data_IF_214249821734
#
_entry.id   IF_214249821734
#
_cell.length_a   1.000
_cell.length_b   1.000
_cell.length_c   1.000
_cell.angle_alpha   90.00
_cell.angle_beta   90.00
_cell.angle_gamma   90.00
#
_symmetry.space_group_name_H-M   'P 1'
#
loop_
_entity.id
_entity.type
_entity.pdbx_description
1 polymer ?
#
# COMPACT_ATOMS: atom_id res chain seq x y z
N UNK A 1 -18.77 -7.92 -9.11
CA UNK A 1 -17.24 -7.88 -9.54
C UNK A 1 -16.93 -8.05 -7.68
N UNK A 2 -16.93 -8.42 -6.92
CA UNK A 2 -16.71 -8.44 -5.25
C UNK A 2 -16.32 -9.22 -4.56
N UNK A 3 -15.69 -10.66 -5.05
CA UNK A 3 -15.34 -11.57 -4.59
C UNK A 3 -13.85 -11.57 -4.91
N UNK A 4 -13.49 -11.14 -5.67
CA UNK A 4 -11.83 -11.16 -5.39
C UNK A 4 -10.77 -10.50 -4.92
N UNK A 5 -11.50 -9.42 -3.90
CA UNK A 5 -10.74 -8.76 -2.52
C UNK A 5 -10.15 -9.77 -1.61
N UNK A 6 -10.21 -10.84 -1.48
CA UNK A 6 -9.92 -11.97 -0.20
C UNK A 6 -8.46 -12.90 -0.63
N UNK A 7 -8.42 -12.86 -2.20
CA UNK A 7 -7.16 -13.52 -2.35
C UNK A 7 -5.61 -13.12 -2.00
N UNK A 8 -4.99 -14.16 -1.72
CA UNK A 8 -3.40 -13.97 -1.53
C UNK A 8 -2.94 -13.62 -2.79
N UNK A 9 -1.63 -12.54 -2.63
CA UNK A 9 -1.73 -11.65 -3.79
C UNK A 9 -0.30 -12.92 -4.65
N UNK A 10 -0.47 -13.80 -4.29
CA UNK A 10 0.39 -15.02 -4.79
C UNK A 10 -0.91 -15.32 -6.10
N UNK A 11 -1.84 -15.73 -5.75
CA UNK A 11 -3.08 -16.06 -6.31
C UNK A 11 -3.36 -14.49 -7.59
N UNK A 12 -3.64 -13.62 -6.82
CA UNK A 12 -3.87 -12.45 -7.66
C UNK A 12 -2.94 -12.32 -9.02
N UNK A 13 -1.50 -12.39 -8.94
CA UNK A 13 -0.61 -12.87 -9.68
C UNK A 13 -0.43 -13.72 -10.84
N UNK A 14 -1.24 -14.71 -9.82
CA UNK A 14 -1.18 -15.94 -10.80
C UNK A 14 -2.23 -15.60 -11.98
N UNK A 15 -3.53 -14.93 -11.68
CA UNK A 15 -4.44 -14.58 -12.42
C UNK A 15 -4.06 -13.86 -13.41
N UNK A 16 -3.37 -12.85 -13.26
CA UNK A 16 -2.79 -11.36 -14.20
C UNK A 16 -2.30 -12.35 -15.05
N UNK A 17 -1.22 -13.21 -14.97
CA UNK A 17 -0.15 -14.02 -15.95
C UNK A 17 -0.87 -15.26 -16.56
N UNK A 18 -2.39 -15.43 -16.16
CA UNK A 18 -3.11 -16.63 -17.45
C UNK A 18 -4.00 -15.76 -18.03
N UNK A 19 -4.46 -14.48 -17.58
CA UNK A 19 -5.55 -13.32 -18.12
C UNK A 19 -4.31 -12.96 -19.67
N UNK A 20 -3.14 -12.87 -19.44
CA UNK A 20 -2.14 -12.38 -20.15
C UNK A 20 -1.87 -13.37 -21.18
N UNK A 21 -1.47 -14.50 -20.96
CA UNK A 21 -1.59 -15.44 -21.72
C UNK A 21 -2.80 -15.83 -22.74
N UNK A 22 -3.91 -16.31 -21.79
CA UNK A 22 -4.61 -16.27 -22.58
C UNK A 22 -5.18 -15.22 -23.79
N UNK A 23 -5.09 -13.78 -23.52
CA UNK A 23 -5.18 -12.77 -24.50
C UNK A 23 -4.07 -12.63 -25.75
N UNK A 24 -2.97 -13.22 -25.30
CA UNK A 24 -1.84 -12.97 -26.26
C UNK A 24 -2.12 -14.36 -27.52
N UNK A 25 -2.84 -15.81 -26.78
CA UNK A 25 -2.93 -16.39 -27.47
C UNK A 25 -4.20 -16.22 -28.45
N UNK A 26 -5.02 -15.43 -28.12
CA UNK A 26 -6.33 -15.16 -28.78
C UNK A 26 -5.99 -14.30 -29.92
N UNK A 27 -5.19 -13.30 -29.68
CA UNK A 27 -4.93 -12.39 -30.68
C UNK A 27 -4.18 -13.15 -31.29
N UNK A 28 -2.69 -13.66 -31.44
CA UNK A 28 -2.24 -14.38 -31.81
C UNK A 28 -2.62 -15.16 -33.15
N UNK A 29 -4.01 -15.94 -32.59
CA UNK A 29 -5.34 -16.52 -33.55
C UNK A 29 -5.79 -16.09 -34.36
N UNK A 30 -6.31 -15.04 -34.14
CA UNK A 30 -6.74 -14.17 -34.84
C UNK A 30 -6.27 -13.53 -35.90
N UNK A 31 -4.92 -12.94 -36.03
CA UNK A 31 -4.26 -11.58 -36.19
C UNK A 31 -3.30 -12.67 -37.52
N UNK A 32 -3.36 -14.36 -36.96
CA UNK A 32 -2.80 -14.95 -37.77
C UNK A 32 -3.47 -15.46 -39.24
N UNK A 33 -4.67 -15.41 -39.04
CA UNK A 33 -5.84 -15.40 -40.06
C UNK A 33 -6.24 -14.64 -40.80
N UNK A 34 -5.63 -13.25 -40.41
CA UNK A 34 -6.12 -11.85 -41.23
C UNK A 34 -4.63 -11.87 -41.81
N UNK A 35 -3.61 -11.96 -41.25
CA UNK A 35 -1.93 -11.35 -41.78
C UNK A 35 -1.47 -12.61 -42.32
N UNK A 36 -1.49 -13.66 -42.16
CA UNK A 36 -1.21 -14.68 -43.00
C UNK A 36 -2.28 -15.67 -44.27
N UNK A 37 -1.51 -15.35 -45.65
CA UNK A 37 -2.26 -15.58 -46.58
C UNK A 37 -1.29 -17.03 -46.64
N UNK A 38 -1.93 -17.84 -46.89
CA UNK A 38 -1.39 -19.20 -47.29
C UNK A 38 -0.86 -19.14 -48.93
N UNK A 39 0.39 -19.76 -49.26
CA UNK A 39 0.71 -19.92 -50.43
C UNK A 39 0.06 -20.71 -51.63
N UNK A 40 -0.78 -20.33 -52.46
CA UNK A 40 -1.74 -21.45 -53.41
C UNK A 40 -0.96 -21.62 -53.86
N UNK A 41 0.37 -21.66 -54.60
CA UNK A 41 0.86 -22.30 -55.87
C UNK A 41 2.69 -23.05 -55.18
N UNK A 42 2.58 -23.89 -56.16
CA UNK A 42 3.74 -24.30 -55.15
C UNK A 42 5.26 -23.62 -55.37
N UNK A 43 4.97 -22.84 -56.13
CA UNK A 43 6.40 -21.68 -56.56
C UNK A 43 6.43 -20.90 -55.33
N UNK A 44 5.15 -20.67 -54.70
CA UNK A 44 5.85 -19.36 -53.53
C UNK A 44 5.68 -20.49 -51.88
N UNK A 45 5.27 -21.55 -51.67
CA UNK A 45 5.68 -22.47 -50.79
C UNK A 45 7.04 -22.66 -50.80
N UNK A 46 7.77 -22.81 -51.97
CA UNK A 46 9.63 -23.24 -51.74
C UNK A 46 9.88 -21.63 -51.53
N UNK A 47 9.41 -20.71 -51.69
CA UNK A 47 9.94 -19.06 -51.32
C UNK A 47 9.81 -18.75 -49.55
N UNK A 48 8.68 -19.71 -48.75
CA UNK A 48 8.31 -19.21 -47.65
C UNK A 48 9.14 -20.58 -46.75
N UNK A 49 9.92 -21.51 -47.32
CA UNK A 49 10.25 -22.35 -46.48
C UNK A 49 11.96 -22.01 -46.37
N UNK A 50 12.63 -21.27 -47.23
CA UNK A 50 14.03 -20.67 -47.43
C UNK A 50 14.36 -19.20 -46.85
N UNK A 51 12.90 -18.65 -46.70
CA UNK A 51 13.06 -16.95 -45.67
C UNK A 51 12.43 -17.31 -44.37
N UNK A 52 13.04 -17.20 -43.16
CA UNK A 52 12.22 -16.87 -42.10
C UNK A 52 10.81 -15.80 -42.23
N UNK A 53 9.52 -16.47 -42.53
CA UNK A 53 8.59 -15.78 -43.19
C UNK A 53 8.32 -14.08 -42.58
N UNK A 54 8.52 -12.96 -42.97
CA UNK A 54 8.54 -12.06 -42.12
C UNK A 54 6.91 -11.59 -41.69
N UNK A 55 5.83 -12.50 -41.87
CA UNK A 55 4.58 -12.43 -41.70
C UNK A 55 4.42 -12.84 -39.93
N UNK A 56 4.89 -14.19 -39.86
CA UNK A 56 4.68 -14.95 -38.88
C UNK A 56 5.88 -14.01 -37.54
N UNK A 57 6.74 -13.44 -37.95
CA UNK A 57 7.57 -12.96 -37.30
C UNK A 57 7.02 -11.47 -36.69
N UNK A 58 6.07 -10.53 -37.69
CA UNK A 58 5.50 -9.62 -37.35
C UNK A 58 4.54 -9.58 -36.39
N UNK A 59 3.44 -10.93 -36.70
CA UNK A 59 2.80 -11.10 -36.02
C UNK A 59 2.93 -11.42 -34.28
N UNK A 60 4.41 -12.17 -34.32
CA UNK A 60 4.64 -12.33 -32.59
C UNK A 60 4.87 -11.26 -31.78
N UNK A 61 5.44 -10.46 -33.05
CA UNK A 61 6.19 -8.91 -32.24
C UNK A 61 5.30 -8.26 -31.67
N UNK A 62 3.76 -8.54 -32.87
CA UNK A 62 2.73 -7.31 -32.32
C UNK A 62 1.95 -8.11 -30.82
N UNK A 63 2.35 -8.96 -30.82
CA UNK A 63 1.05 -10.13 -30.04
C UNK A 63 2.12 -9.81 -28.43
N UNK A 64 3.64 -10.19 -28.57
CA UNK A 64 4.47 -10.00 -27.33
C UNK A 64 4.17 -8.43 -26.96
N UNK A 65 4.10 -7.12 -27.86
CA UNK A 65 4.63 -5.96 -27.28
C UNK A 65 3.06 -5.83 -26.46
N UNK A 66 1.71 -5.68 -27.20
CA UNK A 66 0.58 -5.81 -26.69
C UNK A 66 0.28 -6.83 -25.23
N UNK A 67 1.17 -8.03 -25.12
CA UNK A 67 0.58 -8.66 -23.96
C UNK A 67 1.34 -7.98 -22.59
N UNK A 68 2.21 -7.03 -22.89
CA UNK A 68 3.23 -6.70 -22.49
C UNK A 68 2.71 -5.45 -21.67
N UNK A 69 2.55 -4.52 -22.49
CA UNK A 69 1.15 -3.63 -22.60
C UNK A 69 0.14 -3.65 -21.35
N UNK A 70 -0.67 -4.46 -22.05
CA UNK A 70 -1.36 -5.31 -20.74
C UNK A 70 -1.05 -5.69 -19.72
N UNK A 71 -0.02 -6.29 -19.43
CA UNK A 71 0.33 -6.38 -18.23
C UNK A 71 0.67 -5.43 -17.10
N UNK A 72 1.49 -4.67 -18.22
CA UNK A 72 1.99 -3.48 -17.45
C UNK A 72 0.53 -2.36 -16.71
N UNK A 73 -0.18 -2.34 -17.65
CA UNK A 73 -1.52 -1.58 -17.29
C UNK A 73 -2.53 -2.27 -16.39
N UNK A 74 -2.96 -3.64 -16.43
CA UNK A 74 -3.27 -4.54 -14.59
C UNK A 74 -2.18 -4.14 -14.23
N UNK A 75 -1.15 -4.03 -13.86
CA UNK A 75 -0.34 -3.84 -12.68
C UNK A 75 -0.79 -2.68 -12.28
N UNK A 76 -0.54 -1.80 -12.59
CA UNK A 76 -0.86 0.09 -12.52
C UNK A 76 -2.35 -0.03 -12.27
N UNK A 77 -3.41 -0.83 -12.30
CA UNK A 77 -4.79 -0.76 -12.03
C UNK A 77 -5.00 -1.54 -11.07
N UNK A 78 -3.87 -2.31 -10.67
CA UNK A 78 -4.08 -3.60 -9.43
C UNK A 78 -3.25 -2.90 -8.46
N UNK A 79 -2.64 -1.70 -8.58
CA UNK A 79 -2.16 -0.97 -7.70
C UNK A 79 -2.99 -0.78 -6.89
N UNK A 80 -2.95 -1.39 -5.21
CA UNK A 80 -4.03 -1.16 -4.34
C UNK A 80 -3.66 1.07 -4.20
N UNK A 81 -4.39 1.55 -4.65
CA UNK A 81 -4.65 3.00 -4.26
C UNK A 81 -4.05 3.16 -2.84
N UNK A 82 -3.22 3.49 -2.88
CA UNK A 82 -1.76 3.55 -1.68
C UNK A 82 -2.93 3.39 -0.23
N UNK A 83 -4.13 2.36 -0.03
CA UNK A 83 -4.48 2.94 1.62
C UNK A 83 -3.28 3.47 2.32
N UNK A 84 -2.97 4.21 2.64
CA UNK A 84 -2.57 4.36 4.08
C UNK A 84 -3.05 3.77 5.24
N UNK A 85 -2.34 2.88 5.58
CA UNK A 85 -2.59 1.80 6.76
C UNK A 85 -2.94 2.32 8.22
N UNK A 86 -4.33 3.31 7.73
CA UNK A 86 -4.58 4.56 9.17
C UNK A 86 -5.46 2.86 9.49
N UNK A 87 -6.31 1.79 8.70
CA UNK A 87 -6.99 0.87 9.62
C UNK A 87 -6.26 -0.22 10.59
N UNK A 88 -5.02 -0.09 10.75
CA UNK A 88 -4.62 -1.17 12.28
C UNK A 88 -4.33 0.04 13.44
N UNK A 89 -4.10 1.29 12.85
CA UNK A 89 -3.78 2.74 14.12
C UNK A 89 -4.81 2.10 15.36
N UNK A 90 -6.46 2.13 14.78
CA UNK A 90 -7.58 2.18 15.44
C UNK A 90 -7.35 1.29 16.50
N UNK A 91 -7.49 -0.04 16.14
CA UNK A 91 -7.28 -1.18 17.07
C UNK A 91 -6.45 -1.35 17.64
N UNK A 92 -4.86 -1.01 17.11
CA UNK A 92 -3.79 -1.10 17.95
C UNK A 92 -3.50 -0.24 19.18
N UNK A 93 -4.32 1.22 18.97
CA UNK A 93 -4.37 1.39 20.35
C UNK A 93 -5.75 2.00 21.26
N UNK A 94 -6.74 1.35 20.33
CA UNK A 94 -7.73 0.24 21.71
C UNK A 94 -6.91 -0.81 22.40
N UNK A 95 -5.82 -1.25 22.01
CA UNK A 95 -5.36 -2.81 22.57
C UNK A 95 -4.70 -1.98 23.20
N UNK A 96 -4.14 -0.91 23.01
CA UNK A 96 -2.90 -0.15 24.08
C UNK A 96 -3.48 0.40 25.05
N UNK A 97 -4.81 1.30 24.96
CA UNK A 97 -5.31 1.91 25.62
C UNK A 97 -5.43 0.51 26.60
N UNK A 98 -6.01 -0.66 26.48
CA UNK A 98 -5.98 -1.74 27.16
C UNK A 98 -5.43 -1.99 28.19
N UNK A 99 -3.71 -1.98 27.95
CA UNK A 99 -2.46 -2.20 28.23
C UNK A 99 -2.01 -0.64 29.66
N UNK A 100 -2.55 0.34 29.44
CA UNK A 100 -2.10 1.67 30.26
C UNK A 100 -2.41 1.26 31.88
N UNK A 101 -1.63 1.60 32.29
CA UNK A 101 -1.70 1.46 33.82
C UNK A 101 -2.72 2.87 34.07
N UNK A 102 -3.17 2.77 35.07
CA UNK A 102 -4.11 3.55 36.25
C UNK A 102 -3.33 5.61 35.68
N UNK A 103 -2.20 5.32 36.31
CA UNK A 103 -1.01 6.20 36.07
C UNK A 103 -1.08 6.73 34.52
N UNK A 104 -0.95 6.09 34.15
CA UNK A 104 -1.45 6.51 32.42
C UNK A 104 -2.23 7.09 31.82
N UNK A 105 -3.84 6.65 32.23
CA UNK A 105 -5.03 6.68 32.02
C UNK A 105 -4.85 8.44 32.60
N UNK A 106 -4.57 8.38 33.92
CA UNK A 106 -4.55 9.74 34.75
C UNK A 106 -4.06 11.10 34.00
N UNK A 107 -2.92 10.54 33.44
CA UNK A 107 -2.21 11.57 32.49
C UNK A 107 -2.95 12.08 31.04
N UNK A 108 -3.76 10.49 30.58
CA UNK A 108 -4.35 11.55 29.22
C UNK A 108 -5.41 11.96 29.27
N UNK A 109 -6.21 11.82 30.23
CA UNK A 109 -7.60 12.66 30.90
C UNK A 109 -7.44 13.75 31.37
N UNK A 110 -6.24 14.26 32.16
CA UNK A 110 -5.91 15.66 32.10
C UNK A 110 -5.30 16.44 29.92
N UNK A 111 -4.29 15.55 29.70
CA UNK A 111 -3.52 16.48 28.70
C UNK A 111 -5.49 16.38 27.52
N UNK A 112 -6.38 15.70 27.79
CA UNK A 112 -7.61 15.38 27.41
C UNK A 112 -8.14 16.79 27.86
N UNK A 113 -8.02 16.83 28.52
CA UNK A 113 -9.06 18.04 29.29
C UNK A 113 -8.55 19.97 28.37
N UNK A 114 -7.01 19.29 29.04
CA UNK A 114 -6.27 20.90 28.64
C UNK A 114 -6.34 20.98 27.56
N UNK A 115 -6.50 19.78 26.46
CA UNK A 115 -6.33 20.01 24.93
C UNK A 115 -4.42 19.61 25.14
N UNK A 116 -3.56 20.94 25.06
CA UNK A 116 -2.31 21.19 25.11
C UNK A 116 -1.64 21.66 26.52
N UNK A 117 -0.66 21.10 27.50
CA UNK A 117 -0.41 21.18 28.50
C UNK A 117 1.02 20.94 28.67
N UNK A 118 2.19 22.19 29.26
CA UNK A 118 2.99 21.81 29.73
C UNK A 118 3.54 20.57 30.43
N UNK A 119 4.60 19.89 30.50
CA UNK A 119 4.81 18.97 31.35
C UNK A 119 5.16 19.64 33.34
N UNK A 120 5.03 20.66 33.41
CA UNK A 120 5.13 21.28 34.64
C UNK A 120 4.03 21.70 35.04
N UNK A 121 3.37 22.16 34.12
CA UNK A 121 1.78 22.17 34.72
C UNK A 121 1.03 20.98 34.79
N UNK A 122 1.00 19.85 34.08
CA UNK A 122 0.68 18.21 34.30
C UNK A 122 1.09 17.58 35.53
N UNK A 123 2.51 18.31 35.58
CA UNK A 123 3.47 17.95 36.97
C UNK A 123 2.49 18.64 38.83
N UNK A 124 2.28 19.63 38.34
CA UNK A 124 1.44 20.33 39.49
C UNK A 124 0.06 19.76 39.68
N UNK A 125 -0.66 19.90 38.28
CA UNK A 125 -1.71 18.91 38.93
C UNK A 125 -2.12 17.92 39.22
N UNK A 126 -1.30 17.59 38.79
CA UNK A 126 -1.36 15.31 39.12
C UNK A 126 -0.57 15.18 40.77
N UNK A 127 0.15 16.31 41.41
CA UNK A 127 0.88 16.92 42.57
C UNK A 127 2.32 15.01 42.53
N UNK A 128 2.70 15.06 41.36
CA UNK A 128 4.10 13.74 41.06
C UNK A 128 4.72 14.65 41.04
N UNK A 129 5.86 13.28 41.61
CA UNK A 129 7.25 13.63 41.57
C UNK A 129 7.85 14.09 39.79
N UNK A 130 8.79 14.86 39.67
CA UNK A 130 9.14 14.79 38.09
C UNK A 130 9.43 13.79 37.72
N UNK A 131 10.66 12.69 38.37
CA UNK A 131 10.60 11.67 37.89
C UNK A 131 9.77 10.60 37.60
N UNK A 132 8.54 10.65 38.33
CA UNK A 132 7.08 9.43 38.25
C UNK A 132 7.02 10.54 36.95
N UNK A 133 5.98 11.47 36.66
CA UNK A 133 5.79 12.11 35.63
C UNK A 133 6.45 11.30 34.02
N UNK A 134 7.66 12.17 34.36
CA UNK A 134 9.03 11.74 33.09
C UNK A 134 9.46 10.61 32.65
N UNK A 135 9.19 9.62 33.43
CA UNK A 135 8.68 8.36 33.56
C UNK A 135 7.38 7.35 32.39
N UNK A 136 6.23 8.05 33.10
CA UNK A 136 5.07 7.84 32.37
C UNK A 136 4.90 8.24 31.38
N UNK A 137 5.20 9.82 31.01
CA UNK A 137 5.67 10.22 29.64
C UNK A 137 6.26 9.81 28.39
N UNK A 138 7.50 9.22 28.75
CA UNK A 138 8.09 8.81 28.28
C UNK A 138 8.05 6.98 27.84
N UNK A 139 7.14 6.66 28.26
CA UNK A 139 6.46 5.61 27.89
C UNK A 139 5.20 5.65 27.21
N UNK A 140 4.47 6.96 27.21
CA UNK A 140 3.53 6.76 26.36
C UNK A 140 3.55 7.42 25.05
N UNK A 141 4.83 8.26 25.08
CA UNK A 141 5.47 8.55 23.73
C UNK A 141 6.02 7.49 22.99
N UNK A 142 7.08 6.58 23.35
CA UNK A 142 7.04 5.54 23.17
C UNK A 142 5.89 4.72 22.63
N UNK A 143 5.38 4.49 23.20
CA UNK A 143 3.77 4.17 22.48
C UNK A 143 3.22 4.67 21.57
N UNK A 144 4.10 6.03 21.01
CA UNK A 144 2.94 6.71 19.78
C UNK A 144 1.95 7.57 20.41
N UNK A 145 1.06 7.50 21.77
CA UNK A 145 -0.30 8.10 22.12
C UNK A 145 0.30 9.16 22.35
N UNK A 146 1.14 10.60 22.94
CA UNK A 146 1.57 11.75 23.21
C UNK A 146 2.66 12.38 22.18
N UNK A 147 2.80 13.56 21.95
CA UNK A 147 3.90 13.31 21.14
C UNK A 147 4.47 15.22 22.41
N UNK A 148 5.32 15.10 22.34
CA UNK A 148 6.45 16.18 23.25
C UNK A 148 7.29 17.16 22.56
N UNK A 149 6.70 18.71 22.07
CA UNK A 149 7.14 19.56 22.17
C UNK A 149 8.20 20.54 22.97
N UNK A 150 9.20 20.60 22.86
CA UNK A 150 10.19 21.31 23.45
C UNK A 150 9.89 22.75 23.34
N UNK A 151 9.25 23.52 24.51
CA UNK A 151 9.00 25.22 24.52
C UNK A 151 9.84 25.43 25.36
N UNK A 152 11.10 26.39 25.57
CA UNK A 152 11.63 27.04 26.55
C UNK A 152 12.62 26.25 27.47
N UNK A 153 12.78 26.09 28.50
CA UNK A 153 12.87 25.12 29.57
C UNK A 153 12.14 23.92 30.04
N UNK A 154 10.47 23.81 29.37
CA UNK A 154 10.40 22.51 29.55
C UNK A 154 9.58 21.92 28.38
N UNK A 155 8.58 20.87 28.52
CA UNK A 155 8.31 20.45 27.40
C UNK A 155 6.52 20.40 27.40
N UNK A 156 5.84 20.60 26.32
CA UNK A 156 4.84 20.98 26.09
C UNK A 156 4.28 19.87 25.48
N UNK A 157 3.11 19.05 25.88
CA UNK A 157 2.64 17.66 25.60
C UNK A 157 0.84 17.98 25.38
N UNK A 158 0.75 17.19 24.13
CA UNK A 158 -0.42 17.01 23.29
C UNK A 158 -0.98 15.97 23.18
N UNK A 159 -1.84 15.55 22.69
CA UNK A 159 -1.81 13.97 21.96
C UNK A 159 -1.67 13.28 20.79
N UNK A 160 -1.00 12.37 20.45
CA UNK A 160 -0.50 12.04 18.99
C UNK A 160 -1.74 11.94 17.51
N UNK A 161 -1.70 12.62 16.60
CA UNK A 161 -2.60 12.78 16.16
C UNK A 161 -3.36 14.54 15.86
N UNK A 162 -3.16 15.10 17.36
CA UNK A 162 -3.68 16.36 17.65
C UNK A 162 -2.79 17.06 16.87
N UNK A 163 -2.12 17.24 15.89
CA UNK A 163 -0.98 18.49 15.32
C UNK A 163 -1.84 19.98 15.51
N UNK A 164 -1.18 20.90 16.27
CA UNK A 164 -1.66 22.20 16.36
C UNK A 164 -1.10 22.56 14.98
N UNK A 165 -2.63 23.26 14.30
CA UNK A 165 -2.39 23.71 13.06
C UNK A 165 -1.51 25.19 13.74
N UNK A 166 -0.47 25.47 13.11
CA UNK A 166 0.42 26.49 13.31
C UNK A 166 -0.72 28.08 12.37
#
# INVERSE_FOLDING_TARGET
MSRLRGLDLTTKIILIVLVVVISYLLLFLVLSEVFVQEPTSGTGMMGQMMDTSPDYTVVILISLTIALVVGVLVTLWLKPAKTETTVSKTDELEIIKRALSDDEKAVLDEIRRAGEITQDSLRFRLEWSKAKLSRILTNLDKMNIIQRERVGKTYNVFLAGKRPEQ
#
